data_IF_878777648031
#
_entry.id   IF_878777648031
#
_cell.length_a   1.000
_cell.length_b   1.000
_cell.length_c   1.000
_cell.angle_alpha   90.00
_cell.angle_beta   90.00
_cell.angle_gamma   90.00
#
_symmetry.space_group_name_H-M   'P 1'
#
loop_
_entity.id
_entity.type
_entity.pdbx_description
1 polymer ?
#
# COMPACT_ATOMS: atom_id res chain seq x y z
N UNK A 1 0.65 3.67 -8.73
CA UNK A 1 1.72 4.31 -9.12
C UNK A 1 1.18 5.16 -10.73
N UNK A 2 2.03 6.32 -10.70
CA UNK A 2 1.69 6.83 -12.09
C UNK A 2 3.27 6.69 -13.01
N UNK A 3 3.48 6.31 -14.32
CA UNK A 3 4.24 6.22 -15.26
C UNK A 3 4.23 7.59 -15.96
N UNK A 4 5.72 8.29 -16.32
CA UNK A 4 5.60 9.55 -16.86
C UNK A 4 6.81 9.01 -18.12
N UNK A 5 5.91 9.31 -19.28
CA UNK A 5 7.37 9.02 -19.91
C UNK A 5 6.77 10.40 -21.41
N UNK A 6 7.19 11.43 -21.34
CA UNK A 6 6.93 12.80 -22.01
C UNK A 6 7.45 12.14 -23.39
N UNK A 7 6.57 13.06 -24.66
CA UNK A 7 7.39 13.23 -25.76
C UNK A 7 8.35 13.62 -26.11
N UNK A 8 9.18 14.17 -24.93
CA UNK A 8 10.30 14.67 -24.98
C UNK A 8 11.90 14.15 -25.03
N UNK A 9 11.36 12.47 -23.95
CA UNK A 9 12.07 11.59 -23.91
C UNK A 9 12.14 10.34 -25.37
N UNK A 10 12.99 9.77 -25.64
CA UNK A 10 12.85 8.72 -26.17
C UNK A 10 11.89 7.41 -26.09
N UNK A 11 10.97 7.24 -27.19
CA UNK A 11 9.69 6.58 -26.77
C UNK A 11 10.04 4.82 -26.55
N UNK A 12 9.51 4.90 -25.82
CA UNK A 12 9.67 3.36 -25.41
C UNK A 12 8.69 2.62 -26.52
N UNK A 13 9.61 1.50 -27.01
CA UNK A 13 9.26 0.30 -28.36
C UNK A 13 8.07 -0.45 -27.79
N UNK A 14 7.12 -0.88 -28.69
CA UNK A 14 6.08 -1.90 -27.67
C UNK A 14 6.54 -3.02 -26.92
N UNK A 15 7.78 -3.27 -27.17
CA UNK A 15 8.27 -5.06 -26.18
C UNK A 15 8.18 -4.57 -24.95
N UNK A 16 8.86 -3.27 -24.79
CA UNK A 16 9.34 -3.26 -23.27
C UNK A 16 8.05 -2.12 -22.73
N UNK A 17 7.32 -1.45 -22.88
CA UNK A 17 5.93 -0.75 -22.17
C UNK A 17 5.63 -1.11 -21.17
N UNK A 18 5.23 -2.68 -21.02
CA UNK A 18 4.61 -3.75 -20.25
C UNK A 18 5.84 -4.10 -18.74
N UNK A 19 7.68 -3.55 -19.31
CA UNK A 19 8.35 -4.08 -18.36
C UNK A 19 9.77 -2.70 -18.18
N UNK A 20 9.16 -1.73 -18.46
CA UNK A 20 10.09 -0.35 -18.82
C UNK A 20 9.07 1.03 -18.83
N UNK A 21 9.22 1.80 -17.43
CA UNK A 21 9.01 3.62 -17.79
C UNK A 21 10.17 4.25 -17.63
N UNK A 22 10.22 5.12 -18.21
CA UNK A 22 11.35 6.39 -18.14
C UNK A 22 11.54 6.73 -16.60
N UNK A 23 10.03 7.67 -15.87
CA UNK A 23 9.84 7.58 -14.61
C UNK A 23 8.88 7.17 -14.30
N UNK A 24 8.45 6.91 -13.11
CA UNK A 24 7.34 6.45 -12.05
C UNK A 24 7.33 7.01 -10.67
N UNK A 25 6.47 8.17 -10.45
CA UNK A 25 6.03 8.66 -9.14
C UNK A 25 5.31 7.92 -8.33
N UNK A 26 5.79 7.24 -7.32
CA UNK A 26 4.54 6.93 -6.33
C UNK A 26 4.39 7.51 -5.24
N UNK A 27 3.15 7.46 -4.51
CA UNK A 27 2.28 8.24 -3.76
C UNK A 27 2.88 8.03 -2.50
N UNK A 28 3.28 9.19 -1.72
CA UNK A 28 3.84 8.86 -0.11
C UNK A 28 2.91 7.62 0.83
N UNK A 29 3.76 7.04 1.15
CA UNK A 29 3.81 5.22 1.23
C UNK A 29 4.49 5.02 2.58
N UNK A 30 4.64 3.09 2.37
CA UNK A 30 5.23 2.22 3.01
C UNK A 30 6.46 2.27 1.97
N UNK A 31 7.07 2.23 2.24
CA UNK A 31 8.73 2.12 1.47
C UNK A 31 9.24 0.25 1.86
N UNK A 32 9.80 -0.19 1.09
CA UNK A 32 10.65 -1.72 1.52
C UNK A 32 11.21 -1.44 0.10
N UNK A 33 12.31 -1.78 1.20
CA UNK A 33 13.70 -1.95 0.36
C UNK A 33 14.61 -3.01 0.39
N UNK A 34 14.28 -3.92 -0.93
CA UNK A 34 14.57 -5.41 -0.89
C UNK A 34 16.26 -5.28 -1.34
N UNK A 35 17.06 -5.83 -0.43
CA UNK A 35 18.41 -6.19 -1.36
C UNK A 35 18.44 -6.66 -2.24
N UNK A 36 19.64 -6.63 -2.88
CA UNK A 36 19.97 -7.82 -4.11
C UNK A 36 20.00 -9.19 -3.48
N UNK A 37 18.71 -9.93 -4.13
CA UNK A 37 18.60 -11.02 -4.47
C UNK A 37 19.32 -12.17 -5.26
N UNK A 38 20.37 -13.32 -5.41
CA UNK A 38 20.86 -13.86 -5.98
C UNK A 38 19.69 -15.32 -6.76
N UNK A 39 19.96 -15.73 -7.76
CA UNK A 39 19.62 -17.04 -8.02
C UNK A 39 19.34 -18.37 -6.89
N UNK A 40 19.49 -17.95 -5.80
CA UNK A 40 20.16 -18.96 -4.46
C UNK A 40 18.72 -19.50 -3.52
N UNK A 41 18.34 -20.95 -3.79
CA UNK A 41 17.16 -21.31 -2.99
C UNK A 41 17.25 -21.68 -1.78
N UNK A 42 16.02 -21.34 -0.90
CA UNK A 42 16.02 -21.92 0.42
C UNK A 42 17.32 -22.60 0.87
N UNK A 43 17.62 -23.82 0.84
CA UNK A 43 18.45 -24.59 1.28
C UNK A 43 20.01 -24.29 0.68
N UNK A 44 20.12 -23.24 -0.04
CA UNK A 44 21.63 -22.05 0.34
C UNK A 44 22.10 -23.03 -1.17
N UNK A 45 21.21 -23.76 -2.36
CA UNK A 45 22.57 -23.95 -3.71
C UNK A 45 21.41 -22.42 -4.51
N UNK A 46 22.98 -22.69 -5.30
CA UNK A 46 22.58 -21.95 -6.68
C UNK A 46 21.89 -22.34 -7.54
N UNK A 47 20.97 -22.19 -8.42
CA UNK A 47 20.44 -22.53 -9.42
C UNK A 47 21.99 -22.50 -10.55
N UNK A 48 21.49 -23.60 -11.44
CA UNK A 48 22.76 -23.86 -13.05
C UNK A 48 22.99 -22.85 -13.91
N UNK A 49 21.85 -22.22 -14.66
CA UNK A 49 21.92 -21.93 -15.54
C UNK A 49 20.87 -20.34 -15.10
N UNK A 50 21.15 -18.79 -16.12
CA UNK A 50 20.98 -17.78 -15.97
C UNK A 50 19.74 -18.04 -15.68
N UNK A 51 18.34 -18.68 -16.61
CA UNK A 51 16.87 -18.40 -16.47
C UNK A 51 16.58 -19.44 -15.28
N UNK A 52 17.37 -20.44 -14.63
CA UNK A 52 17.05 -20.99 -12.85
C UNK A 52 17.62 -20.02 -12.10
N UNK A 53 18.67 -19.22 -12.27
CA UNK A 53 19.00 -17.95 -11.50
C UNK A 53 18.23 -16.84 -11.34
N UNK A 54 17.46 -16.50 -12.30
CA UNK A 54 16.75 -15.28 -12.80
C UNK A 54 15.77 -15.62 -12.29
N UNK A 55 14.44 -17.04 -12.03
CA UNK A 55 13.60 -17.07 -11.78
C UNK A 55 13.94 -17.05 -10.30
N UNK A 56 14.59 -18.11 -9.76
CA UNK A 56 15.03 -17.86 -8.06
C UNK A 56 14.88 -16.64 -7.48
N UNK A 57 15.61 -15.84 -8.08
CA UNK A 57 16.46 -14.10 -7.52
C UNK A 57 14.55 -13.45 -7.98
N UNK A 58 13.80 -13.57 -8.93
CA UNK A 58 12.68 -13.29 -9.00
C UNK A 58 11.47 -13.99 -7.69
N UNK A 59 11.85 -14.82 -7.65
CA UNK A 59 10.81 -15.88 -6.63
C UNK A 59 11.13 -15.31 -5.07
N UNK A 60 12.57 -15.27 -4.82
CA UNK A 60 13.04 -14.36 -3.73
C UNK A 60 12.51 -13.19 -3.41
N UNK A 61 12.78 -11.87 -4.20
CA UNK A 61 12.06 -10.84 -4.19
C UNK A 61 10.73 -11.13 -3.96
N UNK A 62 9.54 -11.98 -4.74
CA UNK A 62 8.17 -12.29 -4.38
C UNK A 62 8.07 -12.47 -2.97
N UNK A 63 8.81 -13.38 -2.77
CA UNK A 63 8.89 -13.88 -1.08
C UNK A 63 9.02 -12.74 -0.50
N UNK A 64 9.75 -11.88 -0.21
CA UNK A 64 10.00 -10.90 0.37
C UNK A 64 8.82 -9.34 0.60
N UNK A 65 8.57 -9.50 -0.50
CA UNK A 65 7.16 -8.24 -1.33
C UNK A 65 5.92 -9.15 -0.18
N UNK A 66 5.86 -10.45 -0.37
CA UNK A 66 4.77 -10.90 0.69
C UNK A 66 4.69 -11.12 1.76
N UNK A 67 5.96 -11.20 2.51
CA UNK A 67 6.09 -11.48 3.48
C UNK A 67 6.21 -9.73 4.31
N UNK A 68 6.21 -9.20 3.87
CA UNK A 68 5.72 -7.31 4.10
C UNK A 68 4.71 -7.13 3.43
N UNK A 69 3.68 -7.88 3.30
CA UNK A 69 2.00 -7.59 2.84
C UNK A 69 2.12 -6.91 1.36
N UNK A 70 3.09 -6.36 0.73
CA UNK A 70 3.23 -6.30 -0.60
C UNK A 70 3.38 -7.01 -1.91
N UNK A 71 2.63 -6.50 -2.99
CA UNK A 71 3.24 -7.60 -4.34
C UNK A 71 3.90 -6.69 -5.26
N UNK A 72 4.48 -7.70 -6.23
CA UNK A 72 4.43 -7.15 -7.51
C UNK A 72 4.06 -5.80 -7.81
N UNK A 73 2.69 -5.15 -7.97
CA UNK A 73 2.41 -4.16 -8.24
C UNK A 73 2.79 -3.00 -7.71
N UNK A 74 3.33 -2.87 -6.97
CA UNK A 74 4.09 -2.31 -5.40
C UNK A 74 5.66 -1.50 -5.87
N UNK A 75 6.09 -2.65 -6.57
CA UNK A 75 7.12 -3.09 -7.49
C UNK A 75 7.24 -1.24 -7.73
N UNK A 76 8.53 -0.27 -7.07
CA UNK A 76 8.36 0.94 -7.68
C UNK A 76 9.72 1.26 -8.81
N UNK A 77 10.99 0.45 -8.39
CA UNK A 77 12.09 0.63 -8.78
C UNK A 77 12.20 -0.86 -8.69
N UNK A 78 13.21 -1.50 -10.19
CA UNK A 78 14.38 -2.62 -10.19
C UNK A 78 14.93 -2.64 -10.58
N UNK A 79 16.51 -2.58 -10.11
CA UNK A 79 17.45 -2.53 -11.00
C UNK A 79 18.36 -4.20 -11.27
N UNK A 80 18.35 -4.48 -12.46
CA UNK A 80 19.50 -5.84 -12.76
C UNK A 80 21.02 -5.94 -12.92
N UNK A 81 21.60 -6.56 -12.32
CA UNK A 81 23.25 -6.98 -12.54
C UNK A 81 23.52 -8.48 -13.17
N UNK A 82 23.86 -8.20 -14.94
CA UNK A 82 23.82 -9.43 -14.96
C UNK A 82 25.79 -9.74 -15.40
N UNK A 83 26.11 -10.65 -15.62
CA UNK A 83 27.77 -10.59 -15.94
C UNK A 83 28.16 -11.06 -17.30
N UNK A 84 26.54 -11.29 -17.99
CA UNK A 84 26.49 -11.20 -19.54
C UNK A 84 25.67 -10.68 -20.29
N UNK A 85 26.14 -10.22 -21.62
CA UNK A 85 25.34 -9.09 -22.43
C UNK A 85 24.31 -10.19 -23.10
N UNK A 86 24.49 -11.78 -23.52
CA UNK A 86 24.18 -12.51 -24.23
C UNK A 86 22.31 -12.68 -23.39
N UNK A 87 22.60 -13.06 -22.27
CA UNK A 87 21.26 -13.06 -21.01
C UNK A 87 20.29 -12.35 -21.52
N UNK A 88 20.46 -10.93 -21.96
CA UNK A 88 19.24 -10.00 -21.76
C UNK A 88 18.04 -10.40 -22.59
N UNK A 89 18.13 -11.04 -23.75
CA UNK A 89 16.40 -11.49 -24.46
C UNK A 89 16.00 -12.65 -23.11
N UNK A 90 16.98 -12.97 -22.50
CA UNK A 90 16.20 -13.78 -21.70
C UNK A 90 15.40 -13.63 -20.27
N UNK A 91 16.29 -12.06 -20.01
CA UNK A 91 15.66 -11.45 -18.43
C UNK A 91 14.76 -10.87 -19.17
N UNK A 92 14.85 -10.21 -20.54
CA UNK A 92 13.09 -9.51 -20.59
C UNK A 92 11.86 -10.19 -21.07
N UNK A 93 12.37 -11.71 -21.99
CA UNK A 93 11.56 -12.50 -21.68
C UNK A 93 10.54 -12.56 -20.51
N UNK A 94 11.53 -13.21 -19.49
CA UNK A 94 10.85 -13.80 -18.39
C UNK A 94 10.48 -12.59 -17.71
N UNK A 95 10.86 -11.38 -17.77
CA UNK A 95 10.04 -10.11 -16.86
C UNK A 95 8.65 -9.86 -17.61
N UNK A 96 8.65 -9.82 -19.21
CA UNK A 96 7.40 -10.35 -19.74
C UNK A 96 6.49 -10.83 -18.72
N UNK A 97 6.94 -12.28 -19.03
CA UNK A 97 6.52 -13.31 -18.74
C UNK A 97 5.66 -13.50 -17.53
N UNK A 98 6.54 -12.29 -16.15
CA UNK A 98 6.16 -12.66 -15.07
C UNK A 98 5.50 -11.05 -14.15
N UNK A 99 6.18 -10.14 -14.69
CA UNK A 99 6.11 -8.72 -13.89
C UNK A 99 5.59 -7.60 -15.17
N UNK A 100 5.13 -8.22 -15.89
CA UNK A 100 4.40 -7.49 -17.06
C UNK A 100 3.04 -6.62 -16.57
N UNK A 101 3.36 -5.46 -16.50
CA UNK A 101 1.97 -4.40 -16.37
C UNK A 101 1.95 -3.45 -16.58
N UNK A 102 0.44 -2.56 -16.76
CA UNK A 102 0.29 -1.20 -17.39
C UNK A 102 0.82 -0.03 -16.36
N UNK A 103 1.09 -0.61 -15.52
CA UNK A 103 2.04 0.33 -14.97
C UNK A 103 3.73 -0.27 -14.39
N UNK A 104 4.27 -0.07 -15.16
CA UNK A 104 5.45 -1.20 -14.75
C UNK A 104 6.70 -0.01 -13.95
N UNK A 105 7.61 -0.68 -13.50
CA UNK A 105 8.73 -0.28 -12.20
C UNK A 105 9.67 0.62 -13.48
N UNK A 106 10.01 1.43 -12.44
CA UNK A 106 11.31 1.99 -13.17
C UNK A 106 12.76 1.20 -13.48
N UNK A 107 13.43 1.08 -14.20
CA UNK A 107 14.22 -0.17 -14.51
C UNK A 107 15.52 0.60 -14.76
N UNK A 108 16.30 -0.35 -14.19
CA UNK A 108 18.23 -0.38 -14.67
C UNK A 108 18.86 -1.62 -14.83
N UNK A 109 19.24 -1.70 -15.94
CA UNK A 109 19.62 -2.78 -16.20
C UNK A 109 21.14 -2.69 -16.72
N UNK A 110 22.40 -3.63 -15.86
CA UNK A 110 23.86 -3.46 -16.01
C UNK A 110 24.70 -5.12 -16.46
N UNK A 111 25.44 -4.49 -17.15
CA UNK A 111 25.75 -5.63 -17.27
C UNK A 111 27.78 -5.69 -16.47
N UNK A 112 28.05 -6.07 -15.53
CA UNK A 112 28.87 -6.32 -14.97
C UNK A 112 30.43 -7.01 -14.75
N UNK A 113 31.43 -6.68 -14.80
CA UNK A 113 32.24 -7.90 -14.73
C UNK A 113 32.15 -8.77 -13.40
N UNK A 114 31.32 -9.00 -12.56
CA UNK A 114 31.40 -10.02 -11.74
C UNK A 114 30.52 -9.27 -10.82
N UNK A 115 29.80 -10.26 -9.49
CA UNK A 115 29.13 -9.98 -8.54
C UNK A 115 29.66 -10.95 -7.27
N UNK A 116 28.96 -10.35 -6.37
CA UNK A 116 29.54 -10.85 -4.78
C UNK A 116 30.10 -12.63 -4.44
N UNK A 117 28.94 -13.40 -5.67
CA UNK A 117 29.16 -14.74 -5.55
C UNK A 117 29.74 -14.92 -7.22
N UNK A 118 31.01 -15.89 -7.28
CA UNK A 118 31.28 -16.17 -8.37
C UNK A 118 31.06 -17.13 -9.62
N UNK A 119 29.64 -17.72 -8.90
CA UNK A 119 28.91 -18.35 -9.36
C UNK A 119 27.48 -17.54 -9.79
N UNK A 120 27.16 -16.78 -9.66
CA UNK A 120 26.57 -15.89 -10.10
C UNK A 120 26.15 -15.07 -10.80
N UNK A 121 25.11 -15.57 -11.58
CA UNK A 121 24.88 -14.72 -13.21
C UNK A 121 24.03 -13.60 -13.48
N UNK A 122 23.40 -13.47 -12.02
CA UNK A 122 22.29 -11.97 -12.27
C UNK A 122 21.90 -12.20 -10.47
N UNK A 123 21.95 -10.48 -10.44
CA UNK A 123 21.09 -10.24 -9.17
C UNK A 123 20.23 -9.38 -9.75
N UNK A 124 18.97 -9.06 -8.60
CA UNK A 124 17.73 -8.49 -8.56
C UNK A 124 17.91 -7.56 -7.38
N UNK A 125 17.66 -6.00 -7.38
CA UNK A 125 17.52 -5.76 -6.48
C UNK A 125 15.94 -4.90 -6.23
N UNK A 126 15.23 -4.46 -5.38
CA UNK A 126 13.69 -4.30 -5.93
C UNK A 126 13.96 -2.67 -4.28
N UNK A 127 13.48 -1.72 -5.17
CA UNK A 127 12.52 -0.93 -3.79
C UNK A 127 10.82 -1.17 -4.15
N UNK A 128 10.18 -1.38 -3.29
CA UNK A 128 8.38 -1.49 -3.15
C UNK A 128 7.87 -0.16 -2.47
N UNK A 129 6.63 0.34 -3.26
CA UNK A 129 6.14 1.49 -1.98
C UNK A 129 4.65 0.71 -2.26
N UNK A 130 4.03 0.21 -0.96
CA UNK A 130 2.65 0.24 -0.70
C UNK A 130 2.29 1.75 -0.55
N UNK A 131 1.01 1.68 -0.78
CA UNK A 131 -0.03 2.67 -0.08
C UNK A 131 -0.49 1.82 1.42
N UNK A 132 -0.36 2.14 2.42
CA UNK A 132 -0.84 1.79 3.80
C UNK A 132 -2.46 1.47 3.48
N UNK A 133 -2.95 0.55 4.06
CA UNK A 133 -4.13 0.50 3.90
C UNK A 133 -4.88 1.67 4.67
N UNK A 134 -4.23 1.84 5.88
CA UNK A 134 -4.96 3.50 6.56
C UNK A 134 -4.75 4.27 5.54
N UNK A 135 -3.65 4.80 4.78
CA UNK A 135 -4.45 6.07 3.47
C UNK A 135 -5.22 5.39 2.57
N UNK A 136 -5.73 4.60 2.37
CA UNK A 136 -6.67 3.62 1.66
C UNK A 136 -7.67 4.18 2.11
N UNK A 137 -8.07 4.28 2.94
CA UNK A 137 -9.27 4.41 4.11
C UNK A 137 -9.54 5.88 4.50
N UNK A 138 -8.40 6.59 4.13
CA UNK A 138 -8.78 8.08 4.64
C UNK A 138 -8.87 8.78 3.07
N UNK A 139 -8.80 8.29 2.00
CA UNK A 139 -8.99 8.34 0.83
C UNK A 139 -11.06 9.18 0.68
N UNK A 140 -11.26 8.46 1.40
CA UNK A 140 -13.10 8.21 1.44
C UNK A 140 -13.88 9.01 2.78
N UNK A 141 -12.72 9.45 3.38
CA UNK A 141 -13.42 10.71 4.28
C UNK A 141 -14.09 11.69 3.84
N UNK A 142 -15.40 11.83 3.95
CA UNK A 142 -16.03 13.01 4.07
C UNK A 142 -16.77 13.87 5.38
N UNK A 143 -16.90 14.84 5.19
CA UNK A 143 -17.73 15.76 6.24
C UNK A 143 -19.31 14.81 6.12
N UNK A 144 -19.91 14.72 7.61
CA UNK A 144 -21.04 14.82 7.53
C UNK A 144 -21.74 15.59 6.97
N UNK A 145 -23.24 15.26 6.66
CA UNK A 145 -24.57 16.08 6.50
C UNK A 145 -25.71 15.62 7.45
N UNK A 146 -26.79 16.33 7.66
CA UNK A 146 -27.69 16.32 8.23
C UNK A 146 -28.48 15.07 7.86
N UNK A 147 -28.05 14.11 6.60
CA UNK A 147 -28.99 13.42 6.36
C UNK A 147 -28.31 12.00 6.75
N UNK A 148 -26.60 11.95 7.10
CA UNK A 148 -26.42 11.31 7.89
C UNK A 148 -26.70 10.84 8.93
N UNK A 149 -27.35 11.71 9.88
CA UNK A 149 -27.27 11.14 11.70
C UNK A 149 -28.41 10.03 11.88
N UNK A 150 -29.01 9.50 11.09
CA UNK A 150 -29.37 7.86 11.08
C UNK A 150 -28.15 6.85 11.23
N UNK A 151 -27.46 7.00 10.37
CA UNK A 151 -26.29 6.32 10.33
C UNK A 151 -25.14 6.56 11.35
N UNK A 152 -24.39 7.74 11.79
CA UNK A 152 -24.22 8.11 12.57
C UNK A 152 -24.68 7.38 14.12
N UNK A 153 -25.90 7.51 14.51
CA UNK A 153 -26.44 7.28 15.51
C UNK A 153 -26.31 5.41 15.40
N UNK A 154 -26.46 4.76 14.68
CA UNK A 154 -26.57 3.04 14.23
C UNK A 154 -24.66 3.01 14.98
N UNK A 155 -24.14 3.54 13.31
CA UNK A 155 -22.78 3.53 14.33
C UNK A 155 -21.89 3.40 15.70
N UNK A 156 -22.87 4.52 16.28
CA UNK A 156 -21.95 4.24 17.73
C UNK A 156 -22.65 3.73 18.91
N UNK A 157 -24.37 3.11 18.34
CA UNK A 157 -24.55 1.75 19.23
C UNK A 157 -23.85 1.17 18.81
N UNK A 158 -23.88 0.34 17.73
CA UNK A 158 -22.82 -0.81 17.69
C UNK A 158 -21.75 -1.11 18.15
N UNK A 159 -20.57 0.75 17.77
CA UNK A 159 -19.63 0.48 18.55
C UNK A 159 -19.11 0.58 20.11
N UNK A 160 -20.32 1.54 20.60
CA UNK A 160 -20.29 1.17 22.43
C UNK A 160 -21.15 0.34 22.85
N UNK A 161 -21.96 -0.63 22.54
CA UNK A 161 -22.72 -1.85 23.06
C UNK A 161 -22.01 -2.13 24.07
N UNK A 162 -21.31 -2.42 23.79
CA UNK A 162 -20.60 -3.68 24.84
C UNK A 162 -20.08 -2.46 25.85
N UNK A 163 -19.78 -1.37 25.74
CA UNK A 163 -19.98 -0.86 27.34
C UNK A 163 -21.18 -0.58 28.41
N UNK A 164 -22.00 -0.97 27.77
CA UNK A 164 -23.50 -0.89 28.32
C UNK A 164 -23.67 -1.84 29.65
N UNK A 165 -23.29 -2.82 29.48
CA UNK A 165 -23.39 -4.53 30.80
C UNK A 165 -22.29 -3.50 31.78
N UNK A 166 -20.80 -3.19 31.20
CA UNK A 166 -19.51 -3.08 32.21
C UNK A 166 -20.45 -1.72 33.26
N UNK A 167 -21.16 -0.41 32.48
CA UNK A 167 -20.96 0.54 32.63
C UNK A 167 -22.25 0.74 33.85
N UNK A 168 -23.07 -0.20 32.84
CA UNK A 168 -24.48 0.00 34.18
C UNK A 168 -25.90 0.65 33.66
N UNK A 169 -25.45 1.80 32.26
CA UNK A 169 -26.14 2.64 31.16
C UNK A 169 -25.42 2.86 30.14
N UNK A 170 -26.28 3.65 29.29
CA UNK A 170 -26.42 3.67 27.96
C UNK A 170 -25.27 4.85 27.72
N UNK A 171 -23.80 4.61 27.23
CA UNK A 171 -23.08 5.95 27.08
C UNK A 171 -23.00 6.90 26.98
N UNK A 172 -23.10 8.48 26.96
CA UNK A 172 -23.05 9.86 26.96
C UNK A 172 -23.06 9.81 25.07
N UNK A 173 -22.14 9.07 24.49
CA UNK A 173 -22.26 8.70 22.83
C UNK A 173 -23.67 8.10 22.09
N UNK A 174 -24.25 7.16 22.81
CA UNK A 174 -25.29 6.50 22.66
C UNK A 174 -26.87 7.65 23.09
N UNK A 175 -26.44 8.69 23.61
CA UNK A 175 -27.67 9.16 24.07
C UNK A 175 -27.65 10.77 23.16
N UNK A 176 -26.82 11.03 22.71
CA UNK A 176 -26.25 12.71 21.96
C UNK A 176 -27.39 13.27 20.78
N UNK A 177 -27.46 13.81 20.83
CA UNK A 177 -28.86 14.41 19.91
C UNK A 177 -27.80 14.79 19.18
N UNK A 178 -27.22 13.62 18.02
CA UNK A 178 -26.89 14.10 16.47
C UNK A 178 -27.23 15.02 15.37
N UNK A 179 -28.55 15.09 15.73
CA UNK A 179 -29.41 16.34 14.78
C UNK A 179 -28.60 17.40 15.24
N UNK A 180 -28.36 18.04 16.19
CA UNK A 180 -27.44 19.30 16.47
C UNK A 180 -26.14 19.00 16.35
N UNK A 181 -25.63 17.69 16.88
CA UNK A 181 -24.17 17.63 17.19
C UNK A 181 -23.22 17.60 15.72
N UNK A 182 -24.16 17.15 14.15
CA UNK A 182 -24.01 17.81 13.03
C UNK A 182 -23.74 19.09 12.70
N UNK A 183 -24.43 19.45 13.14
CA UNK A 183 -24.69 21.37 12.47
C UNK A 183 -23.51 21.88 13.68
N UNK A 184 -22.96 21.77 14.66
CA UNK A 184 -21.79 22.22 15.58
C UNK A 184 -20.92 22.06 15.57
N UNK A 185 -20.54 20.87 15.19
CA UNK A 185 -19.09 19.92 15.67
C UNK A 185 -19.21 19.86 14.10
N UNK A 186 -17.71 19.29 14.00
CA UNK A 186 -17.08 18.99 12.79
C UNK A 186 -17.39 17.09 12.73
N UNK A 187 -17.98 16.64 12.06
CA UNK A 187 -17.72 14.96 11.98
C UNK A 187 -17.28 14.50 10.37
N UNK A 188 -16.17 13.86 10.38
CA UNK A 188 -15.65 13.33 9.51
C UNK A 188 -16.18 11.87 9.34
N UNK A 189 -16.45 11.47 8.56
CA UNK A 189 -17.62 9.70 8.61
C UNK A 189 -15.95 9.19 7.44
N UNK A 190 -16.03 7.92 7.39
CA UNK A 190 -15.52 6.87 6.04
C UNK A 190 -16.62 5.55 6.32
N UNK A 191 -16.43 6.01 5.02
CA UNK A 191 -17.39 4.54 4.47
C UNK A 191 -16.60 3.83 3.39
N UNK A 192 -17.38 2.54 3.42
CA UNK A 192 -16.63 1.89 2.61
C UNK A 192 -17.48 0.49 2.33
N UNK A 193 -18.01 -0.23 0.92
CA UNK A 193 -18.82 -0.64 0.13
C UNK A 193 -20.35 0.09 0.36
N UNK A 194 -20.41 0.87 0.31
CA UNK A 194 -21.42 1.99 0.67
C UNK A 194 -22.15 2.09 1.98
N UNK A 195 -21.21 1.56 3.12
CA UNK A 195 -21.93 1.68 4.67
C UNK A 195 -20.78 2.16 5.40
N UNK A 196 -21.52 3.33 6.47
CA UNK A 196 -20.42 3.87 7.49
C UNK A 196 -19.84 2.95 8.46
N UNK A 197 -18.50 2.91 8.41
CA UNK A 197 -17.70 2.12 9.18
C UNK A 197 -16.80 2.66 10.25
N UNK A 198 -16.47 3.96 10.01
CA UNK A 198 -16.34 4.66 10.80
C UNK A 198 -16.21 6.44 11.05
N UNK A 199 -16.43 6.94 11.93
CA UNK A 199 -16.57 8.29 12.64
C UNK A 199 -15.48 9.23 13.63
N UNK A 200 -15.18 10.10 13.36
CA UNK A 200 -14.68 11.33 14.37
C UNK A 200 -15.40 12.18 14.20
N UNK A 201 -15.54 12.86 15.88
CA UNK A 201 -16.36 14.04 15.78
C UNK A 201 -15.30 14.84 16.29
N UNK A 202 -15.03 16.33 16.64
CA UNK A 202 -14.19 16.86 17.06
C UNK A 202 -14.84 18.13 17.03
N UNK A 203 -13.93 19.26 17.87
CA UNK A 203 -14.79 20.28 18.45
C UNK A 203 -13.17 21.28 18.31
N UNK A 204 -13.32 22.32 17.36
CA UNK A 204 -12.62 23.26 18.00
C UNK A 204 -12.34 24.20 18.80
N UNK A 205 -11.16 24.25 19.97
CA UNK A 205 -11.30 25.24 21.34
C UNK A 205 -9.85 26.06 20.96
N UNK A 206 -9.82 27.09 21.72
CA UNK A 206 -9.10 27.99 21.56
C UNK A 206 -7.69 28.14 21.33
N UNK A 207 -7.66 26.22 22.23
CA UNK A 207 -5.66 26.03 22.37
C UNK A 207 -5.75 24.45 22.37
N UNK A 208 -6.78 23.82 21.59
CA UNK A 208 -6.67 22.54 21.40
C UNK A 208 -7.88 22.02 20.31
N UNK A 209 -7.74 21.13 20.06
CA UNK A 209 -8.69 20.14 19.32
C UNK A 209 -9.51 19.33 19.89
N UNK A 210 -10.82 19.52 20.71
CA UNK A 210 -11.67 18.47 21.55
C UNK A 210 -11.87 17.10 20.47
N UNK A 211 -11.57 15.90 20.79
CA UNK A 211 -12.28 14.16 19.76
C UNK A 211 -13.21 14.61 21.02
N UNK A 212 -14.08 14.80 20.55
CA UNK A 212 -15.38 14.81 21.34
C UNK A 212 -16.42 12.89 21.45
N UNK A 213 -16.24 12.35 20.04
CA UNK A 213 -16.19 10.81 19.63
C UNK A 213 -14.99 10.54 18.63
N UNK A 214 -15.15 9.13 19.04
CA UNK A 214 -14.75 8.14 17.91
C UNK A 214 -15.11 6.97 17.93
N UNK A 215 -15.59 6.62 17.06
CA UNK A 215 -16.70 5.38 16.65
C UNK A 215 -15.87 4.30 15.55
N UNK A 216 -15.52 3.23 16.04
CA UNK A 216 -15.31 2.25 14.39
C UNK A 216 -16.26 0.88 14.76
N UNK A 217 -16.86 0.50 13.72
CA UNK A 217 -17.69 -0.79 13.74
C UNK A 217 -16.71 -1.83 14.30
N UNK A 218 -17.57 -2.56 15.01
CA UNK A 218 -17.19 -3.74 15.18
C UNK A 218 -16.71 -4.91 14.52
N UNK A 219 -16.97 -4.85 13.67
CA UNK A 219 -16.59 -5.54 12.51
C UNK A 219 -14.90 -4.90 11.41
N UNK A 220 -14.51 -4.19 11.99
CA UNK A 220 -13.37 -3.71 11.46
C UNK A 220 -12.88 -3.20 12.67
N UNK A 221 -12.84 -3.97 13.97
CA UNK A 221 -11.98 -3.52 15.11
C UNK A 221 -10.90 -4.16 14.81
N UNK A 222 -9.34 -3.76 15.28
CA UNK A 222 -8.09 -3.98 15.05
C UNK A 222 -7.32 -3.93 13.46
N UNK A 223 -8.15 -3.31 12.92
CA UNK A 223 -7.47 -2.82 11.32
C UNK A 223 -6.77 -1.47 11.27
N UNK A 224 -6.75 -0.78 12.42
CA UNK A 224 -6.14 0.44 12.56
C UNK A 224 -6.81 1.93 12.13
N UNK A 225 -8.09 1.72 12.27
CA UNK A 225 -8.58 2.68 11.59
C UNK A 225 -9.45 4.03 12.63
N UNK A 226 -9.30 3.67 13.97
CA UNK A 226 -9.42 4.89 14.71
C UNK A 226 -8.46 5.18 14.97
N UNK A 227 -6.95 4.96 14.92
CA UNK A 227 -5.67 5.77 14.58
C UNK A 227 -6.12 6.56 13.12
N UNK A 228 -6.37 5.88 12.27
CA UNK A 228 -6.18 6.88 11.07
C UNK A 228 -6.83 7.60 10.64
N UNK A 229 -8.23 7.79 11.43
CA UNK A 229 -8.95 8.70 11.61
C UNK A 229 -8.64 9.89 11.91
N UNK A 230 -7.98 9.42 13.70
CA UNK A 230 -7.45 10.95 14.58
C UNK A 230 -5.74 11.39 13.86
N UNK A 231 -5.14 10.67 12.37
CA UNK A 231 -4.09 11.48 12.37
C UNK A 231 -4.78 12.51 11.29
N UNK A 232 -6.10 12.80 10.87
CA UNK A 232 -6.52 13.62 9.65
C UNK A 232 -7.49 14.63 10.63
N UNK A 233 -7.85 14.37 11.94
CA UNK A 233 -8.49 15.20 13.05
C UNK A 233 -7.59 16.95 13.08
#
# INVERSE_FOLDING_TARGET
MKTINPPSVWTVPEPFRTIYTHAAEVPAGRSLFVSGQFGVAPDGRMREDFVGQLGQAMDNVEALLAAAGMGRPDIAKATFFLTRSGDLPGLGAMRRARWASDTPAAVTVLVVAGLARPDALIEVEVTAVATPPEALALRTLRPATKADVPAIRSLVRAAYAKWVPVIGREPVPMTADYAQAVRLHRFDLLEREGALVALVETIPRPDHLWVQNLAVSPAHHGQGLGRAMLRRA
#
